data_IF_631006766982
#
_entry.id   IF_631006766982
#
_cell.length_a   1.000
_cell.length_b   1.000
_cell.length_c   1.000
_cell.angle_alpha   90.00
_cell.angle_beta   90.00
_cell.angle_gamma   90.00
#
_symmetry.space_group_name_H-M   'P 1'
#
loop_
_entity.id
_entity.type
_entity.pdbx_description
1 polymer ?
#
# COMPACT_ATOMS: atom_id res chain seq x y z
N UNK A 1 -5.73 -0.78 -7.03
CA UNK A 1 -4.34 -0.51 -5.97
C UNK A 1 -5.36 -0.38 -4.53
N UNK A 2 -4.69 -1.22 -3.68
CA UNK A 2 -5.97 -1.28 -2.15
C UNK A 2 -4.24 -0.23 -0.95
N UNK A 3 -4.33 1.20 -2.23
CA UNK A 3 -3.57 2.19 -1.36
C UNK A 3 -4.26 3.52 -0.73
N UNK A 4 -5.15 2.90 -0.64
CA UNK A 4 -6.11 4.25 0.17
C UNK A 4 -5.52 4.74 1.23
N UNK A 5 -4.46 4.23 2.17
CA UNK A 5 -4.25 4.69 3.22
C UNK A 5 -2.96 5.67 2.79
N UNK A 6 -2.24 5.68 1.56
CA UNK A 6 -1.70 6.65 1.00
C UNK A 6 -2.19 7.57 0.04
N UNK A 7 -3.28 7.68 -0.73
CA UNK A 7 -3.52 8.24 -1.41
C UNK A 7 -4.94 8.40 -1.44
N UNK A 8 -5.66 9.95 -1.02
CA UNK A 8 -6.90 10.15 -1.17
C UNK A 8 -7.15 11.28 -1.78
N UNK A 9 -8.64 11.05 -2.61
CA UNK A 9 -8.94 12.14 -3.33
C UNK A 9 -9.53 13.29 -2.46
N UNK A 10 -9.75 14.77 -2.81
CA UNK A 10 -10.02 15.37 -1.59
C UNK A 10 -11.70 15.60 -1.09
N UNK A 11 -12.28 15.05 0.04
CA UNK A 11 -12.81 14.93 0.73
C UNK A 11 -13.48 13.31 0.84
N UNK A 12 -12.89 12.93 1.33
CA UNK A 12 -13.18 11.92 2.70
C UNK A 12 -12.80 12.66 3.98
N UNK A 13 -13.38 13.20 4.34
CA UNK A 13 -13.85 13.46 5.89
C UNK A 13 -13.63 12.43 6.61
N UNK A 14 -12.42 12.36 7.29
CA UNK A 14 -12.62 11.05 8.27
C UNK A 14 -14.51 11.29 9.01
N UNK A 15 -15.41 10.94 8.81
CA UNK A 15 -16.82 10.80 9.74
C UNK A 15 -16.81 10.91 10.48
N UNK A 16 -16.17 12.36 11.24
CA UNK A 16 -16.61 12.91 12.18
C UNK A 16 -17.53 12.75 12.93
N UNK A 17 -17.57 12.02 13.98
CA UNK A 17 -19.12 11.43 14.92
C UNK A 17 -20.23 13.22 15.18
N UNK A 18 -19.62 14.10 14.74
CA UNK A 18 -19.76 15.39 14.51
C UNK A 18 -21.73 15.45 14.54
N UNK A 19 -22.24 15.21 15.13
CA UNK A 19 -24.10 14.78 14.65
C UNK A 19 -24.28 13.58 14.94
N UNK A 20 -23.40 13.02 15.71
CA UNK A 20 -24.03 11.44 16.44
C UNK A 20 -24.35 11.48 16.94
N UNK A 21 -24.04 12.10 18.45
CA UNK A 21 -24.54 12.01 19.95
C UNK A 21 -25.53 13.52 20.23
N UNK A 22 -26.64 12.54 20.70
CA UNK A 22 -27.29 13.11 21.36
C UNK A 22 -26.90 13.67 22.79
N UNK A 23 -27.13 13.95 23.74
CA UNK A 23 -27.22 13.81 24.97
C UNK A 23 -29.26 13.49 25.39
N UNK A 24 -29.62 14.16 24.83
CA UNK A 24 -31.05 13.65 25.16
C UNK A 24 -32.12 12.95 23.78
N UNK A 25 -32.15 11.94 24.10
CA UNK A 25 -33.00 11.05 23.27
C UNK A 25 -34.44 11.69 23.17
N UNK A 26 -34.88 12.69 24.32
CA UNK A 26 -36.41 13.10 24.25
C UNK A 26 -36.63 14.50 23.05
N UNK A 27 -35.58 15.32 22.77
CA UNK A 27 -35.66 16.15 21.87
C UNK A 27 -35.09 16.32 20.68
N UNK A 28 -34.67 14.94 20.39
CA UNK A 28 -34.00 14.59 18.82
C UNK A 28 -35.01 14.58 17.72
N UNK A 29 -35.02 15.41 16.97
CA UNK A 29 -35.99 15.60 15.48
C UNK A 29 -35.74 14.38 14.90
N UNK A 30 -36.89 14.15 14.73
CA UNK A 30 -37.61 12.90 13.83
C UNK A 30 -36.77 12.45 12.30
N UNK A 31 -36.38 13.09 11.65
CA UNK A 31 -35.13 13.37 11.03
C UNK A 31 -34.05 12.60 10.78
N UNK A 32 -33.71 12.92 12.26
CA UNK A 32 -32.26 12.37 12.82
C UNK A 32 -32.53 11.06 13.34
N UNK A 33 -33.43 10.75 13.73
CA UNK A 33 -34.21 9.71 15.02
C UNK A 33 -34.32 8.27 13.65
N UNK A 34 -34.66 8.37 12.96
CA UNK A 34 -34.99 7.62 11.40
C UNK A 34 -34.09 7.32 10.53
N UNK A 35 -32.65 8.25 10.32
CA UNK A 35 -31.87 8.20 8.93
C UNK A 35 -31.42 7.10 9.12
N UNK A 36 -31.62 6.00 8.47
CA UNK A 36 -30.83 5.28 8.10
C UNK A 36 -29.64 5.70 6.85
N UNK A 37 -28.49 5.41 8.04
CA UNK A 37 -27.45 6.17 6.95
C UNK A 37 -26.29 4.77 7.17
N UNK A 38 -26.10 4.03 5.76
CA UNK A 38 -24.90 3.23 5.40
C UNK A 38 -23.78 3.65 5.94
N UNK A 39 -23.45 2.90 7.44
CA UNK A 39 -22.64 2.99 8.51
C UNK A 39 -20.89 2.70 7.93
N UNK A 40 -21.20 2.41 6.50
CA UNK A 40 -19.51 2.05 5.71
C UNK A 40 -19.67 2.60 4.57
N UNK A 41 -18.75 3.22 3.89
CA UNK A 41 -18.81 3.45 2.06
C UNK A 41 -18.80 2.16 1.77
N UNK A 42 -19.00 2.00 0.81
CA UNK A 42 -19.53 0.82 0.36
C UNK A 42 -17.98 0.12 -0.26
N UNK A 43 -17.54 -1.40 0.47
CA UNK A 43 -16.05 -1.21 0.05
C UNK A 43 -15.51 -0.98 -1.27
N UNK A 44 -14.97 -0.30 -1.34
CA UNK A 44 -13.76 -0.66 -2.79
C UNK A 44 -13.35 -1.70 -2.90
N UNK A 45 -13.39 -2.22 -4.08
CA UNK A 45 -13.15 -4.14 -4.55
C UNK A 45 -11.78 -3.99 -4.63
N UNK A 46 -11.42 -4.42 -3.12
CA UNK A 46 -10.17 -5.29 -3.27
C UNK A 46 -9.69 -6.22 -4.77
N UNK A 47 -8.48 -5.87 -5.08
CA UNK A 47 -8.26 -6.87 -6.26
C UNK A 47 -7.91 -8.42 -6.07
N UNK A 48 -8.73 -8.76 -6.75
CA UNK A 48 -8.91 -10.13 -6.82
C UNK A 48 -7.43 -10.52 -7.31
N UNK A 49 -7.25 -12.10 -7.36
CA UNK A 49 -6.01 -12.96 -7.33
C UNK A 49 -5.26 -12.64 -8.67
N UNK A 50 -6.62 -13.01 -9.52
CA UNK A 50 -6.65 -13.02 -11.45
C UNK A 50 -6.29 -11.97 -12.10
N UNK A 51 -6.91 -10.83 -11.33
CA UNK A 51 -6.61 -9.35 -11.73
C UNK A 51 -5.40 -9.16 -11.65
N UNK A 52 -4.73 -9.01 -10.00
CA UNK A 52 -3.56 -9.27 -9.69
C UNK A 52 -2.28 -9.99 -10.58
N UNK A 53 -2.76 -11.38 -10.89
CA UNK A 53 -1.71 -11.92 -11.86
C UNK A 53 -1.59 -11.50 -13.13
N UNK A 54 -2.63 -11.13 -13.94
CA UNK A 54 -2.49 -10.65 -15.16
C UNK A 54 -2.25 -9.21 -14.89
N UNK A 55 -2.73 -8.40 -14.48
CA UNK A 55 -2.62 -6.70 -14.69
C UNK A 55 -1.39 -6.62 -14.07
N UNK A 56 -0.84 -7.04 -12.54
CA UNK A 56 0.71 -6.83 -12.02
C UNK A 56 1.66 -7.79 -12.69
N UNK A 57 1.64 -8.39 -12.29
CA UNK A 57 2.41 -9.84 -12.26
C UNK A 57 3.07 -9.92 -13.87
N UNK A 58 2.01 -10.88 -14.92
CA UNK A 58 2.29 -11.22 -16.14
C UNK A 58 2.33 -9.80 -17.19
N UNK A 59 1.87 -8.84 -16.65
CA UNK A 59 1.78 -7.68 -17.72
C UNK A 59 3.08 -6.57 -17.55
N UNK A 60 3.69 -6.61 -16.27
CA UNK A 60 4.47 -5.91 -15.39
C UNK A 60 5.47 -6.30 -14.94
N UNK A 61 5.23 -7.10 -14.03
CA UNK A 61 6.38 -7.60 -13.01
C UNK A 61 7.23 -8.61 -14.00
N UNK A 62 6.72 -9.30 -14.64
CA UNK A 62 7.88 -10.32 -15.96
C UNK A 62 8.54 -9.32 -16.38
N UNK A 63 7.96 -8.72 -17.89
CA UNK A 63 8.72 -7.98 -18.39
C UNK A 63 9.61 -6.95 -17.82
N UNK A 64 9.72 -6.37 -16.95
CA UNK A 64 10.88 -5.82 -16.15
C UNK A 64 12.04 -6.84 -15.37
N UNK A 65 11.32 -8.01 -14.86
CA UNK A 65 12.47 -9.09 -14.40
C UNK A 65 13.55 -9.68 -15.61
N UNK A 66 12.52 -9.97 -16.11
CA UNK A 66 13.30 -10.21 -18.14
C UNK A 66 13.90 -9.22 -18.77
N UNK A 67 13.86 -8.27 -18.35
CA UNK A 67 14.66 -7.30 -18.89
C UNK A 67 15.75 -6.56 -18.50
N UNK A 68 15.53 -6.61 -16.86
CA UNK A 68 16.54 -5.83 -15.85
C UNK A 68 17.49 -7.35 -15.42
N UNK A 69 16.85 -8.53 -15.09
CA UNK A 69 17.58 -9.49 -13.93
C UNK A 69 17.87 -10.33 -15.07
N UNK A 70 18.15 -10.97 -16.26
CA UNK A 70 18.40 -12.28 -16.61
C UNK A 70 19.16 -13.24 -16.54
N UNK A 71 20.12 -12.11 -15.36
CA UNK A 71 21.41 -13.37 -14.91
C UNK A 71 21.16 -13.58 -13.59
N UNK A 72 20.53 -12.78 -12.65
CA UNK A 72 20.53 -12.50 -11.45
C UNK A 72 19.25 -13.29 -10.57
N UNK A 73 19.71 -13.84 -9.41
CA UNK A 73 18.48 -14.52 -8.93
C UNK A 73 17.40 -13.33 -7.77
N UNK A 74 16.40 -13.09 -8.30
CA UNK A 74 15.49 -12.73 -7.74
C UNK A 74 14.62 -12.80 -6.41
N UNK A 75 14.37 -12.04 -5.71
CA UNK A 75 13.35 -12.57 -4.83
C UNK A 75 12.69 -11.69 -4.64
N UNK A 76 10.95 -12.16 -5.02
CA UNK A 76 9.97 -11.09 -5.02
C UNK A 76 9.23 -11.04 -3.86
N UNK A 77 9.43 -10.12 -3.21
CA UNK A 77 8.93 -10.06 -1.40
C UNK A 77 7.94 -8.73 -1.77
N UNK A 78 6.38 -9.49 -1.86
CA UNK A 78 5.15 -8.21 -1.80
C UNK A 78 5.29 -8.03 -0.38
N UNK A 79 3.85 -7.54 -0.44
CA UNK A 79 3.05 -6.88 1.05
C UNK A 79 1.93 -8.23 1.24
N UNK A 80 1.07 -7.92 2.56
CA UNK A 80 0.55 -9.58 2.92
C UNK A 80 -1.01 -8.92 2.51
N UNK A 81 -1.06 -8.14 1.05
CA UNK A 81 -2.78 -8.73 0.42
C UNK A 81 -2.70 -9.76 0.31
N UNK A 82 -4.05 -9.85 0.21
CA UNK A 82 -4.25 -12.00 0.03
C UNK A 82 -4.59 -12.00 -1.48
N UNK A 83 -4.61 -10.88 -2.48
CA UNK A 83 -4.19 -11.61 -3.87
C UNK A 83 -2.56 -11.68 -4.29
N UNK A 84 -2.26 -11.44 -3.35
CA UNK A 84 -0.60 -11.72 -3.29
C UNK A 84 0.05 -13.21 -3.51
N UNK A 85 -0.59 -13.65 -2.45
CA UNK A 85 -0.92 -14.95 -1.88
C UNK A 85 -1.49 -16.16 -2.30
N UNK A 86 -2.24 -15.43 -3.49
CA UNK A 86 -3.20 -16.71 -4.21
C UNK A 86 -2.91 -17.42 -4.60
N UNK A 87 -3.59 -18.40 -5.26
CA UNK A 87 -2.29 -19.85 -5.50
C UNK A 87 -1.92 -19.67 -7.20
N UNK A 88 -2.88 -19.46 -7.61
CA UNK A 88 -2.42 -18.85 -9.47
C UNK A 88 -1.53 -18.02 -9.21
N UNK A 89 -1.48 -16.82 -8.54
CA UNK A 89 0.00 -16.20 -8.10
C UNK A 89 1.22 -16.90 -8.04
N UNK A 90 1.43 -17.71 -6.42
CA UNK A 90 2.50 -18.59 -6.73
C UNK A 90 2.76 -19.48 -7.14
N UNK A 91 2.04 -20.03 -8.26
CA UNK A 91 1.86 -21.05 -8.75
C UNK A 91 2.72 -20.68 -10.52
N UNK A 92 2.60 -19.69 -10.72
CA UNK A 92 2.87 -18.83 -12.06
C UNK A 92 4.34 -18.29 -11.22
N UNK A 93 4.59 -17.64 -10.49
CA UNK A 93 5.89 -16.93 -9.95
C UNK A 93 6.81 -18.58 -9.54
N UNK A 94 6.34 -19.75 -9.06
CA UNK A 94 7.43 -20.66 -9.09
C UNK A 94 7.72 -21.55 -10.63
N UNK A 95 6.19 -21.44 -11.50
CA UNK A 95 6.84 -21.90 -12.80
C UNK A 95 7.96 -20.97 -13.56
N UNK A 96 7.83 -19.78 -13.58
CA UNK A 96 8.52 -18.86 -14.45
C UNK A 96 10.53 -18.90 -13.37
N UNK A 97 10.33 -19.53 -12.29
CA UNK A 97 11.56 -19.63 -11.36
C UNK A 97 11.47 -18.24 -10.44
N UNK A 98 10.28 -17.25 -9.90
CA UNK A 98 11.00 -16.20 -9.23
C UNK A 98 10.66 -16.78 -7.82
N UNK A 99 11.44 -16.30 -6.88
CA UNK A 99 11.38 -17.25 -5.71
C UNK A 99 11.11 -15.70 -5.43
N UNK A 100 10.16 -16.27 -4.20
CA UNK A 100 8.98 -15.44 -3.11
C UNK A 100 9.30 -15.44 -1.94
N UNK A 101 9.16 -14.54 -1.58
CA UNK A 101 8.68 -14.12 0.21
C UNK A 101 7.47 -14.94 0.98
N UNK A 102 7.44 -16.27 1.40
CA UNK A 102 6.35 -16.84 1.41
C UNK A 102 5.90 -16.32 3.21
N UNK A 103 4.56 -15.75 3.34
CA UNK A 103 3.41 -15.40 4.05
C UNK A 103 3.41 -15.17 5.68
N UNK A 104 4.42 -16.04 5.71
CA UNK A 104 4.50 -16.87 7.17
C UNK A 104 6.05 -16.29 8.01
N UNK A 105 6.69 -15.76 7.07
CA UNK A 105 7.97 -15.05 7.33
C UNK A 105 7.98 -13.44 6.79
N UNK A 106 6.74 -13.16 6.30
CA UNK A 106 6.06 -11.89 6.08
C UNK A 106 5.52 -11.34 7.39
N UNK A 107 6.39 -10.66 8.56
CA UNK A 107 5.80 -10.14 9.31
C UNK A 107 4.29 -9.53 9.26
N UNK A 108 3.54 -9.70 9.89
CA UNK A 108 1.77 -9.03 9.61
C UNK A 108 2.23 -7.78 10.31
N UNK A 109 2.82 -7.05 11.61
CA UNK A 109 2.94 -6.16 12.31
C UNK A 109 3.93 -5.63 12.62
N UNK A 110 4.50 -5.54 11.47
CA UNK A 110 6.25 -4.71 11.10
C UNK A 110 5.90 -4.17 10.04
N UNK A 111 5.63 -3.17 9.58
CA UNK A 111 5.81 -2.52 8.53
C UNK A 111 6.84 -2.04 8.42
N UNK A 112 7.61 -1.63 9.55
CA UNK A 112 9.26 -1.09 9.69
C UNK A 112 9.56 -2.12 8.71
N UNK A 113 9.63 -3.43 8.58
CA UNK A 113 10.85 -4.31 8.38
C UNK A 113 10.61 -3.98 6.72
N UNK A 114 9.57 -3.35 5.80
CA UNK A 114 9.49 -2.88 4.61
C UNK A 114 9.80 -1.62 4.25
N UNK A 115 10.98 -1.37 3.37
CA UNK A 115 10.99 -0.68 2.62
C UNK A 115 9.82 0.29 1.32
N UNK A 116 9.24 -0.82 0.88
CA UNK A 116 8.22 -0.49 0.15
C UNK A 116 7.05 0.84 0.59
N UNK A 117 6.72 0.53 2.14
CA UNK A 117 5.85 1.39 3.21
C UNK A 117 6.50 2.85 3.63
N UNK A 118 8.01 2.74 3.14
CA UNK A 118 9.12 3.84 3.36
C UNK A 118 9.04 4.71 2.03
N UNK A 119 9.04 4.15 0.96
CA UNK A 119 8.71 4.41 -0.23
C UNK A 119 6.99 5.18 -0.58
N UNK A 120 6.52 4.40 -0.25
CA UNK A 120 4.68 4.63 -0.13
C UNK A 120 4.89 6.03 0.50
N UNK A 121 4.97 6.12 1.91
CA UNK A 121 5.24 7.71 2.30
C UNK A 121 6.01 8.74 2.06
N UNK A 122 7.62 8.52 1.59
CA UNK A 122 8.01 9.65 0.51
C UNK A 122 7.11 10.24 -0.55
N UNK A 123 6.85 9.11 -1.57
CA UNK A 123 5.49 9.06 -2.75
C UNK A 123 4.17 10.13 -2.19
N UNK A 124 3.57 9.14 -1.26
CA UNK A 124 2.71 10.86 -0.42
C UNK A 124 2.88 11.74 -0.33
N UNK A 125 4.07 11.99 0.75
CA UNK A 125 4.74 13.65 0.91
C UNK A 125 4.83 14.13 -0.34
N UNK A 126 5.51 14.18 -1.42
CA UNK A 126 5.73 14.27 -2.63
C UNK A 126 4.66 14.86 -3.35
N UNK A 127 3.81 13.99 -3.25
CA UNK A 127 2.52 14.17 -4.23
C UNK A 127 1.38 15.12 -3.61
N UNK A 128 1.24 15.33 -2.26
CA UNK A 128 0.57 16.38 -1.50
C UNK A 128 0.96 17.34 -0.77
N UNK A 129 2.22 17.87 -1.43
CA UNK A 129 3.43 18.95 -1.03
C UNK A 129 2.78 20.37 -1.12
N UNK A 130 3.20 20.97 -0.67
CA UNK A 130 2.32 22.07 -0.63
C UNK A 130 0.94 22.53 -0.72
N UNK A 131 0.13 21.43 0.21
CA UNK A 131 -1.11 21.12 0.13
C UNK A 131 -1.95 20.99 -1.58
N UNK A 132 -1.72 20.37 -2.00
CA UNK A 132 -1.61 19.90 -3.26
C UNK A 132 -3.05 18.20 -2.61
N UNK A 133 -3.82 18.84 -3.91
CA UNK A 133 -5.39 17.85 -3.85
C UNK A 133 -5.90 17.68 -5.14
N UNK A 134 -6.30 16.18 -5.14
CA UNK A 134 -6.69 15.76 -6.14
C UNK A 134 -8.28 15.89 -6.18
N UNK A 135 -8.94 16.67 -7.33
CA UNK A 135 -10.15 16.91 -7.69
C UNK A 135 -11.57 15.43 -8.13
N UNK A 136 -10.17 14.70 -9.31
CA UNK A 136 -10.73 13.57 -9.40
C UNK A 136 -9.52 12.54 -9.98
N UNK A 137 -9.66 11.48 -10.18
CA UNK A 137 -8.68 10.16 -10.02
C UNK A 137 -7.55 10.88 -11.34
N UNK A 138 -8.20 11.23 -12.30
CA UNK A 138 -7.34 11.27 -13.33
C UNK A 138 -5.90 12.19 -13.15
N UNK A 139 -6.21 12.87 -12.32
CA UNK A 139 -5.78 14.43 -11.97
C UNK A 139 -4.54 13.66 -11.05
N UNK A 140 -4.98 12.76 -9.85
CA UNK A 140 -4.16 11.95 -8.50
C UNK A 140 -3.23 10.98 -9.85
N UNK A 141 -3.61 10.43 -10.37
CA UNK A 141 -2.71 9.24 -11.37
C UNK A 141 -1.67 10.19 -11.93
N UNK A 142 -1.85 11.21 -13.32
CA UNK A 142 -0.97 12.33 -13.62
C UNK A 142 0.15 12.67 -12.58
N UNK A 143 -0.43 12.83 -11.19
CA UNK A 143 0.77 13.73 -10.68
C UNK A 143 1.18 12.40 -9.50
N UNK A 144 0.83 11.05 -9.35
CA UNK A 144 1.43 10.15 -8.70
C UNK A 144 2.78 9.90 -9.94
N UNK A 145 2.11 9.83 -11.07
CA UNK A 145 3.04 9.49 -12.52
C UNK A 145 4.29 10.28 -12.60
N UNK A 146 3.86 11.61 -12.11
CA UNK A 146 5.15 12.59 -12.41
C UNK A 146 6.27 12.24 -11.46
N UNK A 147 5.51 12.77 -9.90
CA UNK A 147 6.75 12.58 -9.11
C UNK A 147 7.48 11.24 -8.70
N UNK A 148 6.65 10.36 -9.01
CA UNK A 148 7.60 8.58 -9.13
C UNK A 148 8.19 9.07 -10.19
N UNK A 149 9.08 9.93 -11.16
CA UNK A 149 9.85 10.24 -11.90
C UNK A 149 10.92 11.57 -10.99
N UNK A 150 10.16 11.59 -10.54
CA UNK A 150 10.79 13.00 -9.64
C UNK A 150 11.84 12.29 -8.58
N UNK A 151 11.43 10.97 -7.91
CA UNK A 151 12.05 10.26 -6.93
C UNK A 151 13.42 10.07 -7.36
N UNK A 152 14.37 10.64 -6.50
CA UNK A 152 15.70 9.80 -6.97
C UNK A 152 15.81 8.11 -6.57
N UNK A 153 16.04 7.56 -7.71
CA UNK A 153 16.83 6.31 -7.65
C UNK A 153 17.58 5.58 -6.54
N UNK A 154 18.61 6.54 -6.56
CA UNK A 154 19.30 6.59 -5.40
C UNK A 154 19.09 5.95 -4.05
N UNK A 155 18.27 6.74 -3.26
CA UNK A 155 17.63 6.89 -2.13
C UNK A 155 16.64 5.62 -2.42
N UNK A 156 16.07 5.18 -3.37
CA UNK A 156 15.54 3.55 -3.39
C UNK A 156 16.56 2.80 -3.17
N UNK A 157 17.33 2.89 -4.28
CA UNK A 157 18.89 2.03 -3.82
C UNK A 157 19.11 1.41 -2.71
N UNK A 158 19.35 2.85 -1.70
CA UNK A 158 20.43 2.93 -0.56
C UNK A 158 19.03 2.25 0.33
N UNK A 159 17.65 1.99 0.50
CA UNK A 159 17.10 1.75 1.43
C UNK A 159 16.93 0.26 1.12
N UNK A 160 16.94 -0.33 0.29
CA UNK A 160 16.78 -1.48 -0.44
C UNK A 160 18.12 -1.97 -0.24
N UNK A 161 19.25 -1.74 0.02
CA UNK A 161 20.54 -2.25 0.41
C UNK A 161 20.96 -2.45 1.78
N UNK A 162 19.88 -1.46 2.66
CA UNK A 162 20.13 -1.28 4.26
C UNK A 162 19.17 -2.38 4.67
N UNK A 163 18.55 -3.06 3.84
CA UNK A 163 17.27 -3.85 4.58
C UNK A 163 17.65 -5.12 5.68
N UNK A 164 18.87 -5.65 5.03
CA UNK A 164 19.59 -7.01 5.74
C UNK A 164 19.73 -6.15 7.18
N UNK A 165 20.60 -5.00 7.31
CA UNK A 165 20.93 -4.39 8.98
C UNK A 165 20.01 -4.19 9.78
N UNK A 166 18.80 -2.94 8.76
CA UNK A 166 17.61 -3.11 9.16
C UNK A 166 16.83 -4.37 9.87
N UNK A 167 16.20 -5.07 9.38
CA UNK A 167 15.98 -6.53 9.73
C UNK A 167 16.99 -7.50 11.07
N UNK A 168 18.39 -7.13 11.03
CA UNK A 168 18.96 -7.39 12.44
C UNK A 168 18.56 -6.60 13.37
N UNK A 169 18.66 -5.45 13.27
CA UNK A 169 18.61 -4.84 14.71
C UNK A 169 17.11 -4.92 14.80
N UNK A 170 15.68 -5.14 14.18
CA UNK A 170 14.77 -5.34 14.72
C UNK A 170 14.40 -7.11 15.23
N UNK A 171 15.09 -7.62 14.96
CA UNK A 171 15.47 -9.10 15.05
C UNK A 171 15.99 -9.29 17.19
N UNK A 172 16.65 -8.24 16.74
CA UNK A 172 18.05 -8.17 17.91
C UNK A 172 17.07 -7.10 19.19
N UNK A 173 16.49 -5.84 18.44
CA UNK A 173 15.94 -4.64 19.51
C UNK A 173 14.73 -4.71 19.69
N UNK A 174 14.24 -5.28 18.34
CA UNK A 174 12.64 -5.23 18.18
C UNK A 174 12.06 -3.93 17.20
N UNK A 175 10.53 -4.12 16.43
CA UNK A 175 10.35 -3.26 15.59
C UNK A 175 10.58 -1.85 15.87
N UNK A 176 10.95 -1.18 17.04
CA UNK A 176 10.68 0.64 16.72
C UNK A 176 12.10 1.04 16.67
N UNK A 177 13.14 -0.10 16.82
CA UNK A 177 14.41 0.43 16.51
C UNK A 177 15.26 0.12 15.27
N UNK A 178 14.18 0.19 14.04
CA UNK A 178 14.10 0.24 13.06
C UNK A 178 14.30 1.69 12.58
N UNK A 179 13.17 3.08 13.05
CA UNK A 179 13.52 4.04 13.13
C UNK A 179 14.64 4.90 14.27
N UNK A 180 15.20 4.23 14.77
CA UNK A 180 16.41 5.30 15.65
C UNK A 180 17.45 5.10 14.66
N UNK A 181 18.42 6.26 14.03
CA UNK A 181 18.97 6.80 13.49
C UNK A 181 20.17 7.06 14.91
#
# INVERSE_FOLDING_TARGET
MDNEKYFLLQDQSVPTNRGFYTSDKRTTAPQIKFKRIQKFEPKKQAIGQITYLNQCIIARLMPFITSHHTKGKVLFWSDLASSHYGHNVLQYLDQNDVQFGHKEFNLQNCPQARPIETLWSILKNMVYDDGWEAKIINQLRRRIARILKEIDINIVQQMFLGIRKQLRKIADNGPYEACSS
#
